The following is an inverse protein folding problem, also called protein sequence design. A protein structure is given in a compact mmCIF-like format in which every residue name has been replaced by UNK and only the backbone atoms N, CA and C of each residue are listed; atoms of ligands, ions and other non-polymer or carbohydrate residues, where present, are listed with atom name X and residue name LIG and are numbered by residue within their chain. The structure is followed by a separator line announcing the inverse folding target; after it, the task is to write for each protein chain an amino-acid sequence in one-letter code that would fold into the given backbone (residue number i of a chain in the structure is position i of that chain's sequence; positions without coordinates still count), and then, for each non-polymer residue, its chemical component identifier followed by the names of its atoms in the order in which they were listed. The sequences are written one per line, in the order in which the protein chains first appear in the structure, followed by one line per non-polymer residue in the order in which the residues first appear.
data_IF_283161225774
#
_entry.id   IF_283161225774
#
_cell.length_a   1.000
_cell.length_b   1.000
_cell.length_c   1.000
_cell.angle_alpha   90.00
_cell.angle_beta   90.00
_cell.angle_gamma   90.00
#
_symmetry.space_group_name_H-M   'P 1'
#
loop_
_entity.id
_entity.type
_entity.pdbx_description
1 polymer ?
#
# COMPACT_ATOMS: atom_id res chain seq x y z
N UNK A 1 -9.32 9.59 -36.89
CA UNK A 1 -10.61 8.73 -35.51
C UNK A 1 -10.17 7.82 -35.40
N UNK A 2 -9.38 7.80 -34.06
CA UNK A 2 -9.48 6.37 -33.50
C UNK A 2 -8.53 6.57 -32.71
N UNK A 3 -8.19 6.30 -31.63
CA UNK A 3 -9.44 5.44 -30.12
C UNK A 3 -9.49 6.11 -29.13
N UNK A 4 -10.59 6.16 -28.75
CA UNK A 4 -10.67 6.51 -27.15
C UNK A 4 -9.71 5.70 -26.33
N UNK A 5 -8.61 5.16 -26.17
CA UNK A 5 -8.38 3.77 -24.85
C UNK A 5 -8.76 4.02 -23.79
N UNK A 6 -10.16 4.23 -23.39
CA UNK A 6 -10.71 3.99 -21.82
C UNK A 6 -9.88 3.08 -21.16
N UNK A 7 -8.73 3.78 -20.16
CA UNK A 7 -8.14 3.11 -19.78
C UNK A 7 -8.47 3.63 -18.55
N UNK A 8 -9.48 2.52 -17.68
CA UNK A 8 -9.84 2.90 -16.18
C UNK A 8 -8.95 3.79 -15.56
N UNK A 9 -8.99 4.80 -15.59
CA UNK A 9 -8.01 5.68 -14.82
C UNK A 9 -7.88 5.64 -13.33
N UNK A 10 -7.64 4.63 -12.75
CA UNK A 10 -6.54 3.93 -11.71
C UNK A 10 -5.95 4.07 -11.51
N UNK A 11 -5.09 5.23 -10.31
CA UNK A 11 -4.18 5.42 -9.82
C UNK A 11 -2.90 4.34 -9.90
N UNK A 12 -1.90 4.72 -10.53
CA UNK A 12 -0.20 3.87 -10.16
C UNK A 12 0.38 4.70 -8.81
N UNK A 13 0.69 2.73 -8.09
CA UNK A 13 1.55 3.39 -7.19
C UNK A 13 2.73 2.35 -7.06
N UNK A 14 3.98 3.20 -7.55
CA UNK A 14 5.14 2.22 -7.10
C UNK A 14 5.08 1.57 -6.28
N UNK A 15 5.76 0.26 -5.81
CA UNK A 15 5.90 -0.44 -5.17
C UNK A 15 6.97 -1.57 -4.96
N UNK A 16 7.77 -2.31 -4.27
CA UNK A 16 8.85 -2.98 -4.15
C UNK A 16 8.49 -4.22 -5.26
N UNK A 17 8.88 -4.85 -5.94
CA UNK A 17 8.68 -6.27 -6.41
C UNK A 17 8.34 -7.39 -5.33
N UNK A 18 9.27 -7.91 -4.21
CA UNK A 18 8.72 -8.36 -3.19
C UNK A 18 7.14 -8.49 -3.19
N UNK A 19 7.11 -7.23 -2.59
CA UNK A 19 5.56 -6.91 -2.41
C UNK A 19 4.26 -7.09 -3.12
N UNK A 20 4.87 -6.33 -4.34
CA UNK A 20 3.89 -6.61 -5.32
C UNK A 20 3.90 -7.89 -5.38
N UNK A 21 4.49 -9.18 -5.17
CA UNK A 21 4.54 -10.41 -5.60
C UNK A 21 3.11 -11.00 -4.69
N UNK A 22 3.25 -10.51 -3.28
CA UNK A 22 2.71 -11.03 -2.25
C UNK A 22 1.13 -10.11 -2.72
N UNK A 23 1.32 -9.11 -3.20
CA UNK A 23 -0.55 -8.54 -3.79
C UNK A 23 -1.04 -9.37 -4.71
N UNK A 24 -0.23 -9.94 -5.47
CA UNK A 24 -0.83 -10.71 -6.69
C UNK A 24 -1.25 -11.57 -6.01
N UNK A 25 -0.60 -12.45 -5.18
CA UNK A 25 -0.77 -13.80 -4.35
C UNK A 25 -2.22 -13.27 -3.51
N UNK A 26 -2.40 -12.31 -3.54
CA UNK A 26 -3.81 -11.99 -1.84
C UNK A 26 -3.17 -11.79 -0.82
N UNK A 27 -2.39 -12.73 -0.48
CA UNK A 27 -1.51 -12.32 0.81
C UNK A 27 -1.27 -11.21 1.37
N UNK A 28 -0.70 -9.85 1.13
CA UNK A 28 -1.05 -8.84 1.26
C UNK A 28 -1.79 -7.76 0.79
N UNK A 29 -3.01 -7.41 1.66
CA UNK A 29 -4.43 -6.79 1.52
C UNK A 29 -3.76 -5.56 2.01
N UNK A 30 -3.21 -5.17 2.51
CA UNK A 30 -3.25 -3.72 3.43
C UNK A 30 -1.76 -2.74 2.86
N UNK A 31 -1.41 -2.07 1.86
CA UNK A 31 -0.56 -1.20 1.58
C UNK A 31 -0.61 -0.32 2.91
N UNK A 32 1.03 0.01 3.09
CA UNK A 32 1.23 1.17 4.07
C UNK A 32 1.80 2.42 3.29
N UNK A 33 1.09 4.09 3.45
CA UNK A 33 1.58 4.78 2.78
C UNK A 33 1.60 6.21 4.03
N UNK A 34 2.35 7.02 3.60
CA UNK A 34 2.58 8.18 4.73
C UNK A 34 1.47 9.63 3.85
N UNK A 35 0.54 10.30 4.86
CA UNK A 35 -0.40 11.52 4.31
C UNK A 35 -0.04 11.97 3.94
N UNK A 36 0.73 12.79 2.81
CA UNK A 36 0.66 13.15 1.65
C UNK A 36 -0.23 13.62 1.24
N UNK A 37 -0.39 14.91 0.47
CA UNK A 37 -2.17 15.07 0.06
C UNK A 37 -2.55 13.97 -1.08
N UNK A 38 -1.30 14.00 -1.90
CA UNK A 38 -1.62 12.91 -3.28
C UNK A 38 -2.15 11.72 -2.31
N UNK A 39 -1.59 10.85 -1.45
CA UNK A 39 -2.11 9.99 -0.40
C UNK A 39 -3.36 9.97 0.11
N UNK A 40 -3.95 10.99 0.76
CA UNK A 40 -5.14 11.43 1.34
C UNK A 40 -6.09 11.46 0.73
N UNK A 41 -6.09 11.37 -0.43
CA UNK A 41 -7.18 11.35 -1.45
C UNK A 41 -7.45 10.07 -2.27
N UNK A 42 -6.58 9.14 -1.58
CA UNK A 42 -7.30 7.94 -2.19
C UNK A 42 -8.58 7.24 -0.74
N UNK A 43 -9.33 6.61 -1.25
CA UNK A 43 -10.87 6.35 -0.70
C UNK A 43 -11.23 4.83 -1.33
N UNK A 44 -11.96 4.29 0.13
CA UNK A 44 -12.80 3.58 -0.91
C UNK A 44 -13.56 3.12 -1.73
N UNK A 45 -13.29 2.10 -2.44
CA UNK A 45 -14.02 2.08 -3.99
C UNK A 45 -13.12 2.30 -5.07
N UNK A 46 -12.09 2.86 -4.72
CA UNK A 46 -11.03 3.15 -5.71
C UNK A 46 -10.51 2.29 -6.73
N UNK A 47 -10.00 2.30 -7.98
CA UNK A 47 -8.88 1.30 -8.24
C UNK A 47 -7.52 2.29 -7.95
N UNK A 48 -6.39 0.75 -7.92
CA UNK A 48 -5.68 1.62 -7.91
C UNK A 48 -4.49 0.20 -8.42
N UNK A 49 -3.40 1.02 -9.65
CA UNK A 49 -2.42 0.15 -10.03
C UNK A 49 -1.28 0.01 -9.46
N UNK A 50 -0.98 -1.11 -8.51
CA UNK A 50 0.46 -1.57 -8.30
C UNK A 50 1.60 -1.47 -9.40
N UNK A 51 2.92 -0.92 -9.40
CA UNK A 51 3.72 -1.53 -10.81
C UNK A 51 5.22 -1.57 -9.82
N UNK A 52 5.84 -2.82 -10.34
CA UNK A 52 7.28 -2.58 -9.90
C UNK A 52 8.13 -3.23 -11.35
N UNK A 53 8.63 -2.10 -11.90
CA UNK A 53 8.92 -2.41 -13.06
C UNK A 53 8.11 -2.59 -14.01
N UNK A 54 7.82 -3.71 -14.89
CA UNK A 54 7.23 -4.24 -16.45
C UNK A 54 5.94 -4.87 -15.34
N UNK A 55 6.19 -5.36 -14.43
CA UNK A 55 4.75 -5.96 -13.76
C UNK A 55 3.84 -5.03 -12.93
N UNK A 56 2.64 -5.40 -12.88
CA UNK A 56 1.49 -4.62 -12.29
C UNK A 56 0.50 -5.20 -11.83
N UNK A 57 -0.18 -4.89 -10.73
CA UNK A 57 -1.50 -6.06 -9.67
C UNK A 57 -2.48 -4.53 -9.90
N UNK A 58 -3.51 -5.27 -10.66
CA UNK A 58 -4.94 -4.20 -10.17
C UNK A 58 -5.63 -4.32 -8.68
N UNK A 59 -6.16 -3.47 -8.44
CA UNK A 59 -6.98 -4.01 -7.22
C UNK A 59 -7.73 -2.80 -6.82
N UNK A 60 -8.68 -2.83 -5.65
CA UNK A 60 -9.90 -2.22 -5.51
C UNK A 60 -9.67 -2.01 -3.55
N UNK A 61 -9.82 -0.49 -3.87
CA UNK A 61 -9.35 0.17 -2.32
C UNK A 61 -11.16 -0.31 -1.46
N UNK A 62 -10.83 -1.04 -0.78
CA UNK A 62 -12.08 -1.45 0.74
C UNK A 62 -11.94 -0.31 1.95
N UNK A 63 -10.79 -0.06 1.93
CA UNK A 63 -10.94 1.13 3.65
C UNK A 63 -9.64 1.55 3.78
N UNK A 64 -9.61 2.70 4.11
CA UNK A 64 -8.92 3.76 4.25
C UNK A 64 -8.57 4.01 5.62
N UNK A 65 -7.42 3.49 6.58
CA UNK A 65 -7.59 3.93 7.89
C UNK A 65 -5.82 4.87 8.02
N UNK A 66 -6.38 5.61 9.18
CA UNK A 66 -5.39 6.85 9.28
C UNK A 66 -4.83 6.25 10.95
N UNK A 67 -3.61 6.66 11.28
CA UNK A 67 -2.91 6.54 12.13
C UNK A 67 -1.91 7.55 12.69
N UNK A 68 -1.38 7.52 14.05
CA UNK A 68 -0.36 8.72 14.32
C UNK A 68 0.98 8.22 13.86
N UNK A 69 0.96 7.00 14.05
CA UNK A 69 2.45 6.36 14.04
C UNK A 69 2.33 4.83 13.52
N UNK A 70 3.30 4.68 12.81
CA UNK A 70 3.73 2.76 12.40
C UNK A 70 3.52 2.07 13.55
N UNK A 71 3.78 2.23 14.37
CA UNK A 71 3.41 1.43 15.76
C UNK A 71 2.31 1.03 15.79
N UNK A 72 1.51 2.59 16.11
CA UNK A 72 -0.17 2.66 15.98
C UNK A 72 -0.84 1.85 14.97
N UNK A 73 -0.54 2.02 14.07
CA UNK A 73 -0.74 0.96 12.89
C UNK A 73 -0.80 -0.78 13.08
N UNK A 74 0.64 -1.15 13.06
CA UNK A 74 0.69 -2.59 13.51
C UNK A 74 0.39 -3.32 14.59
N UNK A 75 0.19 -2.37 15.40
CA UNK A 75 -0.84 -2.75 17.03
C UNK A 75 -1.78 -3.21 16.66
N UNK A 76 -2.87 -2.32 15.07
CA UNK A 76 -4.22 -2.59 14.91
C UNK A 76 -3.82 -3.87 13.49
N UNK A 77 -3.43 -3.65 13.02
CA UNK A 77 -2.57 -4.12 11.58
C UNK A 77 -2.19 -5.31 11.85
N UNK A 78 -2.71 -6.56 10.97
CA UNK A 78 -2.09 -8.17 10.74
C UNK A 78 -1.04 -7.47 9.94
N UNK A 79 0.14 -7.99 10.40
CA UNK A 79 1.49 -8.00 10.20
C UNK A 79 1.79 -8.34 8.85
N UNK A 80 0.74 -9.63 8.63
CA UNK A 80 0.83 -10.87 7.47
C UNK A 80 0.32 -9.68 6.60
N UNK A 81 -1.15 -9.26 7.11
CA UNK A 81 -1.20 -8.43 6.02
C UNK A 81 -1.18 -6.89 5.01
N UNK A 82 0.18 -6.61 6.02
CA UNK A 82 0.82 -5.82 5.74
C UNK A 82 2.14 -6.49 4.73
N UNK A 83 2.70 -7.63 4.69
CA UNK A 83 3.68 -7.87 4.10
C UNK A 83 4.68 -8.64 4.99
N UNK A 84 4.41 -8.76 6.22
CA UNK A 84 5.41 -9.07 7.24
C UNK A 84 5.92 -10.64 7.02
N UNK A 85 5.32 -11.53 6.22
CA UNK A 85 5.54 -12.69 5.74
C UNK A 85 7.18 -12.92 4.96
N UNK A 86 7.58 -11.63 4.83
CA UNK A 86 8.78 -11.26 4.21
C UNK A 86 10.21 -10.93 5.62
N UNK A 87 9.38 -11.01 6.36
CA UNK A 87 10.12 -10.68 7.87
C UNK A 87 9.84 -12.04 9.33
N UNK A 88 11.29 -11.87 9.54
CA UNK A 88 11.39 -12.59 11.01
C UNK A 88 10.35 -12.28 12.11
N UNK A 89 10.09 -10.92 12.67
CA UNK A 89 9.51 -10.30 13.40
C UNK A 89 8.54 -9.20 12.97
N UNK A 90 7.95 -8.74 13.73
CA UNK A 90 7.08 -7.45 13.96
C UNK A 90 8.51 -6.09 13.69
N UNK A 91 9.34 -6.74 15.18
CA UNK A 91 10.76 -5.86 14.48
C UNK A 91 11.04 -5.32 12.99
N UNK A 92 11.27 -6.13 12.80
CA UNK A 92 12.02 -6.28 11.41
C UNK A 92 11.28 -5.50 10.23
N UNK A 93 9.54 -5.99 10.62
CA UNK A 93 8.62 -5.34 9.65
C UNK A 93 8.77 -3.80 9.64
N UNK A 94 8.64 -3.41 11.02
CA UNK A 94 8.77 -1.60 11.55
C UNK A 94 9.76 -1.25 10.87
N UNK A 95 10.96 -1.87 11.34
CA UNK A 95 12.50 -1.74 10.21
C UNK A 95 12.41 -1.51 9.22
N UNK A 96 11.49 -2.68 8.24
CA UNK A 96 11.65 -1.63 6.94
C UNK A 96 10.44 -0.86 6.38
N UNK A 97 9.67 -0.53 7.15
CA UNK A 97 8.89 0.09 6.99
C UNK A 97 9.92 1.73 7.23
N UNK A 98 10.38 1.90 8.25
CA UNK A 98 10.89 2.89 8.61
C UNK A 98 12.46 3.10 7.38
N UNK A 99 12.56 2.39 6.73
CA UNK A 99 13.78 2.37 5.89
C UNK A 99 13.35 2.84 4.51
N UNK A 100 11.75 2.85 4.23
CA UNK A 100 10.87 3.64 3.00
C UNK A 100 10.52 4.87 3.74
N UNK A 101 10.11 4.70 4.63
CA UNK A 101 9.36 6.27 5.42
C UNK A 101 10.19 6.45 6.80
N UNK A 102 11.02 7.29 6.47
CA UNK A 102 11.91 8.04 7.70
C UNK A 102 11.19 8.77 8.74
N UNK A 103 11.49 9.31 9.40
CA UNK A 103 10.61 9.74 10.82
C UNK A 103 9.44 11.44 10.07
N UNK A 104 10.37 12.07 9.18
CA UNK A 104 10.09 13.28 8.69
C UNK A 104 8.94 13.09 7.93
N UNK A 105 8.26 11.42 6.96
CA UNK A 105 7.64 11.22 6.27
C UNK A 105 6.19 10.63 7.50
N UNK A 106 6.60 10.21 8.41
CA UNK A 106 5.94 9.63 9.27
C UNK A 106 5.17 10.53 10.16
N UNK A 107 5.51 11.64 10.32
CA UNK A 107 5.22 12.68 10.96
C UNK A 107 4.12 13.30 10.03
N UNK A 108 3.81 13.40 8.75
CA UNK A 108 2.58 13.59 7.98
C UNK A 108 1.59 12.53 7.94
N UNK A 109 1.53 11.79 8.87
CA UNK A 109 0.26 10.33 9.23
C UNK A 109 0.47 9.61 8.69
N UNK A 110 0.25 7.99 9.09
CA UNK A 110 0.56 6.97 8.66
C UNK A 110 -1.34 6.23 7.83
N UNK A 111 -0.91 5.91 6.50
CA UNK A 111 -2.03 5.64 6.11
C UNK A 111 -2.44 4.35 5.80
N UNK A 112 -2.88 3.01 6.60
CA UNK A 112 -3.15 1.69 6.25
C UNK A 112 -4.64 1.83 5.17
N UNK A 113 -3.52 0.94 3.55
CA UNK A 113 -5.32 0.93 2.52
C UNK A 113 -5.56 -0.51 2.64
N UNK A 114 -6.56 -1.04 2.84
CA UNK A 114 -7.10 -2.50 2.83
C UNK A 114 -7.22 -2.42 1.35
N UNK A 115 -6.73 -3.32 0.42
CA UNK A 115 -6.48 -3.39 -1.27
C UNK A 115 -7.28 -4.82 -1.36
N UNK A 116 -8.25 -5.07 -1.92
CA UNK A 116 -8.52 -6.36 -2.39
C UNK A 116 -7.77 -6.51 -4.50
N UNK A 117 -7.15 -7.75 -4.81
CA UNK A 117 -7.07 -8.07 -6.33
C UNK A 117 -8.38 -7.85 -7.08
N UNK A 118 -8.40 -7.26 -8.63
CA UNK A 118 -8.78 -7.40 -9.50
C UNK A 118 -8.82 -7.43 -10.68
#
# INVERSE_FOLDING_TARGET
MQDLSDTPSGRELNTRKPYLRLISEGTKTVDVRVGSPGVRTIAAGQDLTFVAGTQSVRTRVKRVSEYASFEAMLDREESHAIGGSLCSSRGQLLAVIRSIFPADQERLGVLAIEIERI
#
